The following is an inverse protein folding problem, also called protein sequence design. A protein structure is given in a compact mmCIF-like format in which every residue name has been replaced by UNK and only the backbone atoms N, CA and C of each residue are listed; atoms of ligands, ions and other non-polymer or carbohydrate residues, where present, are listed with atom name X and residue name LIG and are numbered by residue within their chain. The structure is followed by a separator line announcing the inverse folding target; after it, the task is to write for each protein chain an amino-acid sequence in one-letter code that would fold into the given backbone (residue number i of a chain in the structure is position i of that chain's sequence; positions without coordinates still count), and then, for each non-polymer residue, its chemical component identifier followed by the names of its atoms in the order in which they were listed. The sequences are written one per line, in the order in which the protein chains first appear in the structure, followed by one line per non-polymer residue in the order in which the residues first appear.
data_IF_988480124815
#
_entry.id   IF_988480124815
#
_cell.length_a   1.000
_cell.length_b   1.000
_cell.length_c   1.000
_cell.angle_alpha   90.00
_cell.angle_beta   90.00
_cell.angle_gamma   90.00
#
_symmetry.space_group_name_H-M   'P 1'
#
loop_
_entity.id
_entity.type
_entity.pdbx_description
1 polymer ?
2 branched ?
3 non-polymer ?
4 non-polymer ?
5 water ?
#
# COMPACT_ATOMS: atom_id res chain seq x y z
N UNK A 1 -10.95 -19.29 -10.54
CA UNK A 1 -11.88 -20.38 -10.96
C UNK A 1 -11.99 -20.46 -12.48
N UNK A 2 -12.72 -19.51 -13.08
CA UNK A 2 -12.92 -19.52 -14.53
C UNK A 2 -11.65 -19.40 -15.37
N UNK A 3 -11.67 -20.07 -16.52
CA UNK A 3 -10.55 -20.07 -17.44
C UNK A 3 -10.31 -18.73 -18.13
N UNK A 4 -9.03 -18.41 -18.34
CA UNK A 4 -8.67 -17.17 -19.02
C UNK A 4 -8.94 -17.38 -20.50
N UNK A 5 -9.23 -16.29 -21.23
CA UNK A 5 -9.50 -16.42 -22.67
C UNK A 5 -8.19 -16.44 -23.42
N UNK A 6 -8.23 -16.72 -24.72
CA UNK A 6 -7.03 -16.72 -25.53
C UNK A 6 -6.47 -15.31 -25.47
N UNK A 7 -5.17 -15.19 -25.28
CA UNK A 7 -4.51 -13.89 -25.20
C UNK A 7 -3.20 -13.96 -25.98
N UNK A 8 -2.82 -12.85 -26.60
CA UNK A 8 -1.58 -12.80 -27.36
C UNK A 8 -0.63 -11.80 -26.73
N UNK A 9 0.54 -12.28 -26.32
CA UNK A 9 1.55 -11.43 -25.69
C UNK A 9 2.93 -12.09 -25.76
N UNK A 10 4.00 -11.32 -25.52
CA UNK A 10 5.36 -11.85 -25.55
C UNK A 10 5.47 -13.06 -24.63
N UNK A 11 6.10 -14.12 -25.12
CA UNK A 11 6.25 -15.37 -24.38
C UNK A 11 6.67 -15.26 -22.90
N UNK A 12 7.88 -14.78 -22.68
CA UNK A 12 8.51 -14.64 -21.35
C UNK A 12 9.76 -15.48 -21.50
N UNK A 13 10.89 -14.89 -21.18
CA UNK A 13 12.18 -15.55 -21.35
C UNK A 13 12.79 -16.16 -20.10
N UNK A 14 12.71 -17.48 -20.01
CA UNK A 14 13.26 -18.23 -18.89
C UNK A 14 14.73 -17.87 -18.63
N UNK A 15 15.48 -17.60 -19.69
CA UNK A 15 16.89 -17.28 -19.55
C UNK A 15 17.22 -15.78 -19.60
N UNK A 16 16.21 -14.95 -19.41
CA UNK A 16 16.39 -13.50 -19.41
C UNK A 16 15.69 -12.89 -18.20
N UNK A 17 16.44 -12.36 -17.22
CA UNK A 17 15.83 -11.75 -16.02
C UNK A 17 15.03 -10.52 -16.47
N UNK A 18 13.87 -10.27 -15.86
CA UNK A 18 13.09 -9.10 -16.26
C UNK A 18 13.81 -7.84 -15.79
N UNK A 19 14.62 -7.95 -14.73
CA UNK A 19 15.37 -6.82 -14.20
C UNK A 19 16.74 -7.29 -13.70
N UNK A 20 17.78 -6.52 -13.99
CA UNK A 20 19.14 -6.87 -13.55
C UNK A 20 19.65 -5.86 -12.54
N UNK A 21 18.83 -4.86 -12.25
CA UNK A 21 19.23 -3.81 -11.32
C UNK A 21 18.58 -3.89 -9.94
N UNK A 22 17.52 -4.69 -9.82
CA UNK A 22 16.83 -4.80 -8.54
C UNK A 22 16.40 -6.21 -8.18
N UNK A 23 16.07 -6.40 -6.91
CA UNK A 23 15.61 -7.67 -6.39
C UNK A 23 14.11 -7.73 -6.72
N UNK A 24 13.67 -8.77 -7.43
CA UNK A 24 12.26 -8.88 -7.79
C UNK A 24 11.47 -9.96 -7.03
N UNK A 25 12.11 -10.58 -6.04
CA UNK A 25 11.46 -11.60 -5.22
C UNK A 25 12.14 -11.65 -3.86
N UNK A 26 11.36 -11.77 -2.80
CA UNK A 26 11.90 -11.81 -1.44
C UNK A 26 12.34 -13.23 -1.08
N UNK A 27 13.12 -13.38 0.02
CA UNK A 27 13.61 -14.68 0.48
C UNK A 27 12.49 -15.67 0.80
N UNK A 28 11.27 -15.17 1.01
CA UNK A 28 10.13 -16.04 1.28
C UNK A 28 9.25 -16.19 0.04
N UNK A 29 9.85 -15.92 -1.11
CA UNK A 29 9.21 -16.05 -2.42
C UNK A 29 8.01 -15.17 -2.71
N UNK A 30 8.00 -13.97 -2.16
CA UNK A 30 6.94 -13.03 -2.45
C UNK A 30 7.48 -12.09 -3.53
N UNK A 31 6.69 -11.80 -4.56
CA UNK A 31 7.22 -10.90 -5.59
C UNK A 31 7.36 -9.46 -5.11
N UNK A 32 8.37 -8.76 -5.63
CA UNK A 32 8.58 -7.35 -5.31
C UNK A 32 8.18 -6.70 -6.63
N UNK A 33 7.09 -5.93 -6.58
CA UNK A 33 6.53 -5.32 -7.77
C UNK A 33 7.24 -4.09 -8.35
N UNK A 34 7.92 -4.30 -9.47
CA UNK A 34 8.62 -3.22 -10.18
C UNK A 34 8.06 -3.18 -11.59
N UNK A 35 8.12 -2.03 -12.24
CA UNK A 35 7.65 -1.93 -13.62
C UNK A 35 8.52 -2.89 -14.43
N UNK A 36 7.88 -3.68 -15.30
CA UNK A 36 8.61 -4.63 -16.12
C UNK A 36 8.45 -6.05 -15.62
N UNK A 37 8.08 -6.22 -14.35
CA UNK A 37 7.92 -7.57 -13.81
C UNK A 37 6.57 -8.20 -14.12
N UNK A 38 5.58 -7.38 -14.43
CA UNK A 38 4.23 -7.89 -14.70
C UNK A 38 3.59 -7.48 -16.01
N UNK A 39 2.70 -8.34 -16.48
CA UNK A 39 1.92 -8.06 -17.68
C UNK A 39 0.58 -7.67 -17.10
N UNK A 40 0.24 -6.39 -17.18
CA UNK A 40 -1.02 -5.92 -16.62
C UNK A 40 -2.24 -6.51 -17.33
N UNK A 41 -2.11 -6.85 -18.60
CA UNK A 41 -3.24 -7.43 -19.32
C UNK A 41 -3.64 -8.76 -18.72
N UNK A 42 -2.66 -9.61 -18.43
CA UNK A 42 -2.95 -10.90 -17.83
C UNK A 42 -3.57 -10.72 -16.45
N UNK A 43 -2.98 -9.86 -15.63
CA UNK A 43 -3.50 -9.62 -14.29
C UNK A 43 -4.90 -9.03 -14.29
N UNK A 44 -5.16 -8.09 -15.19
CA UNK A 44 -6.48 -7.49 -15.24
C UNK A 44 -7.54 -8.55 -15.54
N UNK A 45 -7.22 -9.47 -16.44
CA UNK A 45 -8.13 -10.56 -16.80
C UNK A 45 -8.43 -11.42 -15.58
N UNK A 46 -7.38 -11.80 -14.87
CA UNK A 46 -7.54 -12.64 -13.68
C UNK A 46 -8.46 -12.00 -12.64
N UNK A 47 -8.23 -10.72 -12.34
CA UNK A 47 -9.05 -10.06 -11.33
C UNK A 47 -10.45 -9.67 -11.79
N UNK A 48 -10.61 -9.33 -13.06
CA UNK A 48 -11.94 -8.98 -13.55
C UNK A 48 -12.83 -10.22 -13.54
N UNK A 49 -12.25 -11.36 -13.92
CA UNK A 49 -13.01 -12.61 -13.95
C UNK A 49 -13.53 -12.94 -12.56
N UNK A 50 -12.95 -12.32 -11.54
CA UNK A 50 -13.38 -12.53 -10.18
C UNK A 50 -14.27 -11.39 -9.71
N UNK A 51 -14.46 -10.41 -10.58
CA UNK A 51 -15.28 -9.24 -10.27
C UNK A 51 -14.80 -8.67 -8.93
N UNK A 52 -13.50 -8.48 -8.83
CA UNK A 52 -12.86 -7.96 -7.63
C UNK A 52 -13.26 -6.52 -7.30
N UNK A 53 -13.44 -6.26 -6.02
CA UNK A 53 -13.80 -4.93 -5.54
C UNK A 53 -12.71 -4.50 -4.56
N UNK A 54 -12.09 -3.34 -4.84
CA UNK A 54 -11.02 -2.83 -4.00
C UNK A 54 -11.46 -1.63 -3.18
N UNK A 55 -11.20 -1.69 -1.88
CA UNK A 55 -11.53 -0.58 -1.02
C UNK A 55 -10.28 0.25 -0.80
N UNK A 56 -10.42 1.57 -0.86
CA UNK A 56 -9.29 2.47 -0.65
C UNK A 56 -9.65 3.34 0.55
N UNK A 57 -8.88 3.21 1.62
CA UNK A 57 -9.16 3.98 2.84
C UNK A 57 -8.17 5.12 3.03
N UNK A 58 -8.69 6.26 3.47
CA UNK A 58 -7.87 7.44 3.71
C UNK A 58 -8.44 8.23 4.87
N UNK A 59 -7.56 8.81 5.67
CA UNK A 59 -8.00 9.64 6.78
C UNK A 59 -7.64 11.08 6.47
N UNK A 60 -8.62 11.95 6.58
CA UNK A 60 -8.42 13.37 6.30
C UNK A 60 -9.02 14.16 7.46
N UNK A 61 -8.17 14.50 8.43
CA UNK A 61 -8.62 15.24 9.60
C UNK A 61 -7.99 16.62 9.66
N UNK A 62 -8.72 17.56 10.25
CA UNK A 62 -8.24 18.92 10.40
C UNK A 62 -7.83 19.51 9.04
N UNK A 63 -6.63 20.07 8.98
CA UNK A 63 -6.15 20.70 7.75
C UNK A 63 -5.89 19.74 6.58
N UNK A 64 -5.93 18.44 6.83
CA UNK A 64 -5.67 17.48 5.76
C UNK A 64 -6.80 17.30 4.76
N UNK A 65 -7.98 17.84 5.06
CA UNK A 65 -9.10 17.70 4.12
C UNK A 65 -8.81 18.43 2.82
N UNK A 66 -7.85 19.36 2.87
CA UNK A 66 -7.50 20.12 1.67
C UNK A 66 -6.80 19.26 0.62
N UNK A 67 -6.29 18.10 1.03
CA UNK A 67 -5.60 17.21 0.11
C UNK A 67 -6.51 16.26 -0.66
N UNK A 68 -7.74 16.11 -0.16
CA UNK A 68 -8.73 15.21 -0.76
C UNK A 68 -9.05 15.40 -2.24
N UNK A 69 -9.25 16.63 -2.68
CA UNK A 69 -9.59 16.87 -4.07
C UNK A 69 -8.55 16.29 -5.03
N UNK A 70 -7.29 16.70 -4.88
CA UNK A 70 -6.23 16.20 -5.76
C UNK A 70 -6.06 14.69 -5.59
N UNK A 71 -6.17 14.22 -4.36
CA UNK A 71 -6.03 12.80 -4.08
C UNK A 71 -7.05 11.97 -4.86
N UNK A 72 -8.33 12.30 -4.68
CA UNK A 72 -9.40 11.57 -5.36
C UNK A 72 -9.41 11.75 -6.88
N UNK A 73 -9.14 12.96 -7.34
CA UNK A 73 -9.12 13.21 -8.78
C UNK A 73 -8.07 12.38 -9.49
N UNK A 74 -6.88 12.31 -8.90
CA UNK A 74 -5.79 11.54 -9.49
C UNK A 74 -6.03 10.04 -9.35
N UNK A 75 -6.70 9.63 -8.28
CA UNK A 75 -7.00 8.21 -8.07
C UNK A 75 -7.96 7.79 -9.18
N UNK A 76 -8.86 8.68 -9.56
CA UNK A 76 -9.81 8.38 -10.61
C UNK A 76 -9.13 8.11 -11.94
N UNK A 77 -7.96 8.71 -12.14
CA UNK A 77 -7.23 8.53 -13.39
C UNK A 77 -6.22 7.39 -13.36
N UNK A 78 -5.81 6.97 -12.16
CA UNK A 78 -4.77 5.94 -12.07
C UNK A 78 -4.99 4.72 -11.19
N UNK A 79 -5.90 4.81 -10.22
CA UNK A 79 -6.13 3.70 -9.29
C UNK A 79 -7.21 2.70 -9.68
N UNK A 80 -6.77 1.47 -9.92
CA UNK A 80 -7.68 0.37 -10.26
C UNK A 80 -8.70 0.67 -11.36
N UNK A 81 -8.32 1.49 -12.34
CA UNK A 81 -9.24 1.83 -13.42
C UNK A 81 -9.72 0.57 -14.15
N UNK A 82 -11.03 0.41 -14.22
CA UNK A 82 -11.60 -0.75 -14.87
C UNK A 82 -12.22 -1.71 -13.88
N UNK A 83 -11.79 -1.61 -12.63
CA UNK A 83 -12.30 -2.48 -11.58
C UNK A 83 -13.23 -1.73 -10.63
N UNK A 84 -13.97 -2.47 -9.82
CA UNK A 84 -14.88 -1.85 -8.85
C UNK A 84 -14.06 -1.27 -7.71
N UNK A 85 -14.32 0.00 -7.38
CA UNK A 85 -13.61 0.67 -6.31
C UNK A 85 -14.57 1.36 -5.33
N UNK A 86 -14.26 1.24 -4.05
CA UNK A 86 -15.08 1.88 -3.02
C UNK A 86 -14.13 2.69 -2.15
N UNK A 87 -14.25 4.01 -2.23
CA UNK A 87 -13.42 4.90 -1.43
C UNK A 87 -14.07 5.09 -0.07
N UNK A 88 -13.26 5.07 0.99
CA UNK A 88 -13.76 5.29 2.33
C UNK A 88 -12.95 6.43 2.92
N UNK A 89 -13.59 7.59 3.05
CA UNK A 89 -12.93 8.76 3.58
C UNK A 89 -13.37 9.01 5.03
N UNK A 90 -12.43 8.86 5.95
CA UNK A 90 -12.70 9.11 7.37
C UNK A 90 -12.26 10.53 7.63
N UNK A 91 -13.18 11.36 8.09
CA UNK A 91 -12.86 12.75 8.35
C UNK A 91 -13.68 13.33 9.49
N UNK A 92 -13.17 14.42 10.05
CA UNK A 92 -13.86 15.12 11.13
C UNK A 92 -14.65 16.27 10.52
N UNK A 93 -14.56 16.39 9.20
CA UNK A 93 -15.24 17.45 8.45
C UNK A 93 -15.96 16.90 7.22
N UNK A 94 -17.05 16.14 7.42
CA UNK A 94 -17.81 15.57 6.31
C UNK A 94 -18.22 16.54 5.21
N UNK A 95 -18.64 17.74 5.61
CA UNK A 95 -19.09 18.75 4.66
C UNK A 95 -17.94 19.36 3.86
N UNK A 96 -16.71 19.14 4.32
CA UNK A 96 -15.55 19.69 3.64
C UNK A 96 -15.01 18.75 2.55
N UNK A 97 -15.62 17.57 2.43
CA UNK A 97 -15.18 16.62 1.42
C UNK A 97 -15.63 17.11 0.05
N UNK A 98 -14.67 17.30 -0.87
CA UNK A 98 -14.95 17.78 -2.23
C UNK A 98 -15.84 16.82 -3.00
N UNK A 99 -16.72 17.35 -3.84
CA UNK A 99 -17.58 16.49 -4.63
C UNK A 99 -16.81 16.15 -5.91
N UNK A 100 -16.17 14.99 -5.93
CA UNK A 100 -15.38 14.56 -7.07
C UNK A 100 -16.19 13.63 -7.97
N UNK A 101 -16.07 13.87 -9.27
CA UNK A 101 -16.79 13.08 -10.26
C UNK A 101 -16.10 11.71 -10.38
N UNK A 102 -16.87 10.64 -10.21
CA UNK A 102 -16.31 9.30 -10.28
C UNK A 102 -16.72 8.51 -11.50
N UNK A 103 -15.84 7.61 -11.94
CA UNK A 103 -16.15 6.78 -13.10
C UNK A 103 -17.16 5.72 -12.70
N UNK A 104 -17.74 5.05 -13.68
CA UNK A 104 -18.73 4.02 -13.41
C UNK A 104 -18.14 2.86 -12.59
N UNK A 105 -18.96 2.30 -11.69
CA UNK A 105 -18.50 1.20 -10.87
C UNK A 105 -17.65 1.59 -9.69
N UNK A 106 -17.59 2.89 -9.42
CA UNK A 106 -16.80 3.40 -8.32
C UNK A 106 -17.69 4.23 -7.39
N UNK A 107 -17.48 4.07 -6.08
CA UNK A 107 -18.29 4.81 -5.12
C UNK A 107 -17.46 5.32 -3.95
N UNK A 108 -18.01 6.28 -3.22
CA UNK A 108 -17.31 6.87 -2.10
C UNK A 108 -18.23 7.04 -0.90
N UNK A 109 -17.72 6.67 0.28
CA UNK A 109 -18.48 6.82 1.51
C UNK A 109 -17.73 7.73 2.46
N UNK A 110 -18.46 8.65 3.09
CA UNK A 110 -17.85 9.57 4.04
C UNK A 110 -18.18 9.08 5.44
N UNK A 111 -17.15 8.73 6.21
CA UNK A 111 -17.35 8.26 7.57
C UNK A 111 -16.79 9.30 8.52
N UNK A 112 -17.66 9.91 9.31
CA UNK A 112 -17.24 10.93 10.25
C UNK A 112 -16.61 10.31 11.48
N UNK A 113 -15.55 10.92 11.97
CA UNK A 113 -14.86 10.45 13.17
C UNK A 113 -14.70 11.60 14.15
N UNK A 134 -19.18 -1.66 11.68
CA UNK A 134 -18.29 -1.00 10.69
C UNK A 134 -17.17 -1.93 10.21
N UNK A 135 -16.52 -2.61 11.16
CA UNK A 135 -15.43 -3.52 10.83
C UNK A 135 -15.95 -4.61 9.89
N UNK A 136 -17.09 -5.18 10.23
CA UNK A 136 -17.72 -6.21 9.43
C UNK A 136 -18.24 -5.67 8.10
N UNK A 137 -18.45 -4.36 8.04
CA UNK A 137 -18.94 -3.72 6.83
C UNK A 137 -17.94 -3.94 5.69
N UNK A 138 -16.66 -3.78 6.00
CA UNK A 138 -15.60 -3.98 5.02
C UNK A 138 -15.67 -5.37 4.43
N UNK A 139 -15.76 -6.37 5.29
CA UNK A 139 -15.82 -7.76 4.85
C UNK A 139 -16.97 -7.99 3.89
N UNK A 140 -18.03 -7.22 4.06
CA UNK A 140 -19.23 -7.33 3.24
C UNK A 140 -19.20 -6.58 1.91
N UNK A 141 -18.43 -5.49 1.84
CA UNK A 141 -18.41 -4.68 0.63
C UNK A 141 -17.20 -4.77 -0.30
N UNK A 142 -16.04 -5.15 0.22
CA UNK A 142 -14.86 -5.23 -0.63
C UNK A 142 -14.04 -6.49 -0.39
N UNK A 143 -13.20 -6.83 -1.37
CA UNK A 143 -12.34 -8.00 -1.29
C UNK A 143 -10.96 -7.65 -0.75
N UNK A 144 -10.51 -6.45 -1.10
CA UNK A 144 -9.21 -5.97 -0.65
C UNK A 144 -9.33 -4.57 -0.08
N UNK A 145 -8.36 -4.23 0.76
CA UNK A 145 -8.31 -2.91 1.36
C UNK A 145 -6.92 -2.35 1.13
N UNK A 146 -6.87 -1.12 0.63
CA UNK A 146 -5.61 -0.43 0.37
C UNK A 146 -5.66 0.78 1.30
N UNK A 147 -4.69 0.87 2.21
CA UNK A 147 -4.65 1.94 3.17
C UNK A 147 -3.50 2.88 2.87
N UNK A 148 -3.82 4.14 2.58
CA UNK A 148 -2.81 5.14 2.24
C UNK A 148 -3.02 6.49 2.93
N UNK A 149 -2.00 7.34 2.86
CA UNK A 149 -2.09 8.68 3.43
C UNK A 149 -2.73 9.57 2.37
N UNK A 150 -3.45 10.60 2.79
CA UNK A 150 -4.14 11.49 1.87
C UNK A 150 -3.30 12.61 1.25
N UNK A 151 -2.20 12.99 1.88
CA UNK A 151 -1.38 14.05 1.32
C UNK A 151 -0.44 13.53 0.23
N UNK A 152 -1.05 12.89 -0.77
CA UNK A 152 -0.33 12.30 -1.89
C UNK A 152 -1.18 12.47 -3.15
N UNK A 153 -0.63 12.07 -4.29
CA UNK A 153 -1.36 12.15 -5.54
C UNK A 153 -0.87 11.02 -6.44
N UNK A 154 -1.76 10.47 -7.25
CA UNK A 154 -1.37 9.42 -8.18
C UNK A 154 -0.86 10.07 -9.44
N UNK A 155 0.27 9.60 -9.94
CA UNK A 155 0.83 10.16 -11.15
C UNK A 155 0.97 9.12 -12.26
N UNK A 156 0.77 7.86 -11.91
CA UNK A 156 0.83 6.80 -12.91
C UNK A 156 0.03 5.61 -12.41
N UNK A 157 -0.02 4.57 -13.24
CA UNK A 157 -0.77 3.36 -12.94
C UNK A 157 -0.51 2.71 -11.59
N UNK A 158 -1.60 2.43 -10.87
CA UNK A 158 -1.55 1.72 -9.60
C UNK A 158 -2.74 0.77 -9.74
N UNK A 159 -2.47 -0.48 -10.11
CA UNK A 159 -3.55 -1.42 -10.32
C UNK A 159 -3.53 -2.73 -9.58
N UNK A 160 -4.19 -3.74 -10.14
CA UNK A 160 -4.30 -5.05 -9.52
C UNK A 160 -3.00 -5.80 -9.29
N UNK A 161 -1.90 -5.33 -9.87
CA UNK A 161 -0.62 -6.00 -9.67
C UNK A 161 -0.22 -5.97 -8.20
N UNK A 162 -0.83 -5.07 -7.42
CA UNK A 162 -0.50 -4.96 -6.00
C UNK A 162 -1.32 -5.86 -5.09
N UNK A 163 -2.47 -6.34 -5.57
CA UNK A 163 -3.37 -7.16 -4.78
C UNK A 163 -2.84 -8.53 -4.42
N UNK A 164 -3.01 -8.88 -3.15
CA UNK A 164 -2.50 -10.12 -2.59
C UNK A 164 -3.03 -10.16 -1.16
N UNK A 165 -2.93 -11.30 -0.47
CA UNK A 165 -3.42 -11.33 0.91
C UNK A 165 -2.87 -10.20 1.79
N UNK A 166 -1.56 -9.95 1.69
CA UNK A 166 -0.93 -8.93 2.53
C UNK A 166 0.29 -8.31 1.86
N UNK A 167 0.32 -6.98 1.78
CA UNK A 167 1.45 -6.31 1.16
C UNK A 167 1.94 -5.07 1.89
N UNK A 168 3.25 -4.87 1.84
CA UNK A 168 3.88 -3.71 2.43
C UNK A 168 4.61 -3.02 1.30
N UNK A 169 5.01 -1.76 1.50
CA UNK A 169 5.69 -0.99 0.47
C UNK A 169 7.05 -0.51 0.95
N UNK A 170 8.07 -0.68 0.12
CA UNK A 170 9.42 -0.22 0.48
C UNK A 170 9.44 1.29 0.62
N UNK A 171 9.84 1.78 1.79
CA UNK A 171 9.93 3.21 2.06
C UNK A 171 10.97 3.81 1.13
N UNK A 172 10.64 4.92 0.43
CA UNK A 172 11.53 5.60 -0.50
C UNK A 172 12.87 6.09 0.04
N UNK A 173 12.93 6.37 1.34
CA UNK A 173 14.17 6.86 1.90
C UNK A 173 15.12 5.79 2.42
N UNK A 174 14.70 4.54 2.41
CA UNK A 174 15.54 3.47 2.94
C UNK A 174 15.63 2.20 2.12
N UNK A 175 15.09 2.21 0.90
CA UNK A 175 15.12 1.00 0.09
C UNK A 175 16.52 0.47 -0.15
N UNK A 176 17.51 1.36 -0.20
CA UNK A 176 18.88 0.92 -0.42
C UNK A 176 19.70 0.87 0.86
N UNK A 177 19.03 1.04 1.99
CA UNK A 177 19.71 1.04 3.28
C UNK A 177 19.96 -0.32 3.91
N UNK A 178 20.97 -0.37 4.76
CA UNK A 178 21.32 -1.60 5.47
C UNK A 178 20.35 -1.63 6.67
N UNK A 179 20.04 -2.82 7.18
CA UNK A 179 19.09 -2.93 8.28
C UNK A 179 19.43 -2.12 9.53
N UNK A 180 20.72 -2.03 9.85
CA UNK A 180 21.16 -1.29 11.03
C UNK A 180 20.79 0.18 10.95
N UNK A 181 20.64 0.70 9.74
CA UNK A 181 20.29 2.11 9.53
C UNK A 181 18.78 2.35 9.54
N UNK A 182 17.99 1.29 9.44
CA UNK A 182 16.54 1.40 9.46
C UNK A 182 16.08 2.08 10.74
N UNK A 183 15.10 2.98 10.63
CA UNK A 183 14.59 3.68 11.80
C UNK A 183 13.53 2.88 12.55
N UNK A 184 13.82 1.61 12.80
CA UNK A 184 12.90 0.74 13.54
C UNK A 184 12.90 1.23 14.99
N UNK A 185 11.92 0.80 15.78
CA UNK A 185 11.90 1.17 17.19
C UNK A 185 13.02 0.32 17.79
N UNK A 186 14.00 0.96 18.43
CA UNK A 186 15.13 0.24 19.00
C UNK A 186 15.11 0.03 20.51
N UNK A 187 14.03 0.41 21.18
CA UNK A 187 13.94 0.24 22.62
C UNK A 187 13.22 -1.07 22.93
N UNK A 188 13.87 -1.96 23.70
CA UNK A 188 13.31 -3.25 24.09
C UNK A 188 11.99 -3.14 24.85
N UNK A 189 11.75 -1.97 25.43
CA UNK A 189 10.54 -1.73 26.19
C UNK A 189 9.28 -1.58 25.34
N UNK A 190 9.46 -1.39 24.04
CA UNK A 190 8.33 -1.23 23.13
C UNK A 190 7.98 -2.53 22.41
N UNK A 191 6.69 -2.75 22.18
CA UNK A 191 6.23 -3.96 21.48
C UNK A 191 6.66 -3.90 20.02
N UNK A 192 7.04 -2.73 19.55
CA UNK A 192 7.47 -2.54 18.17
C UNK A 192 8.97 -2.73 18.01
N UNK A 193 9.64 -3.11 19.10
CA UNK A 193 11.08 -3.31 19.11
C UNK A 193 11.64 -4.31 18.11
N UNK A 194 12.72 -3.91 17.43
CA UNK A 194 13.40 -4.77 16.46
C UNK A 194 14.89 -4.53 16.64
N UNK A 195 15.64 -5.58 17.00
CA UNK A 195 17.09 -5.46 17.19
C UNK A 195 17.86 -5.23 15.89
N UNK A 196 19.10 -4.75 16.02
CA UNK A 196 19.96 -4.44 14.89
C UNK A 196 20.23 -5.55 13.89
N UNK A 197 20.20 -6.80 14.35
CA UNK A 197 20.47 -7.93 13.45
C UNK A 197 19.20 -8.53 12.84
N UNK A 198 18.07 -7.83 12.99
CA UNK A 198 16.81 -8.31 12.43
C UNK A 198 16.22 -7.32 11.46
N UNK A 199 15.35 -7.80 10.57
CA UNK A 199 14.73 -6.89 9.61
C UNK A 199 15.01 -7.22 8.16
N UNK A 200 13.96 -7.17 7.34
CA UNK A 200 14.10 -7.44 5.91
C UNK A 200 14.16 -6.12 5.18
N UNK A 201 13.11 -5.30 5.34
CA UNK A 201 13.01 -4.01 4.69
C UNK A 201 12.38 -3.00 5.65
N UNK A 202 12.41 -1.73 5.26
CA UNK A 202 11.75 -0.70 6.05
C UNK A 202 10.53 -0.33 5.21
N UNK A 203 9.35 -0.73 5.67
CA UNK A 203 8.11 -0.47 4.96
C UNK A 203 7.51 0.89 5.33
N UNK A 204 6.88 1.54 4.36
CA UNK A 204 6.24 2.84 4.56
C UNK A 204 4.88 2.66 5.20
N UNK A 205 4.58 3.48 6.20
CA UNK A 205 3.28 3.37 6.84
C UNK A 205 2.19 4.01 6.00
N UNK A 206 2.57 4.76 4.97
CA UNK A 206 1.59 5.43 4.13
C UNK A 206 1.00 4.64 2.97
N UNK A 207 1.37 3.37 2.82
CA UNK A 207 0.84 2.55 1.75
C UNK A 207 0.98 1.06 2.06
N UNK A 208 -0.12 0.44 2.48
CA UNK A 208 -0.14 -0.99 2.78
C UNK A 208 -1.56 -1.50 2.53
N UNK A 209 -1.72 -2.81 2.57
CA UNK A 209 -3.05 -3.37 2.34
C UNK A 209 -3.04 -4.88 2.16
N UNK A 210 -4.10 -5.38 1.56
CA UNK A 210 -4.23 -6.81 1.33
C UNK A 210 -5.70 -7.19 1.41
N UNK A 211 -5.99 -8.44 1.73
CA UNK A 211 -7.38 -8.87 1.84
C UNK A 211 -7.96 -8.20 3.08
N UNK A 212 -9.28 -8.05 3.13
CA UNK A 212 -9.91 -7.42 4.29
C UNK A 212 -9.49 -8.15 5.57
N UNK A 213 -9.56 -9.48 5.53
CA UNK A 213 -9.19 -10.29 6.69
C UNK A 213 -7.78 -9.99 7.18
N UNK A 214 -6.81 -10.01 6.27
CA UNK A 214 -5.41 -9.78 6.65
C UNK A 214 -5.17 -8.36 7.13
N UNK A 215 -5.86 -7.39 6.55
CA UNK A 215 -5.68 -6.00 6.95
C UNK A 215 -6.27 -5.80 8.36
N UNK A 216 -7.42 -6.40 8.62
CA UNK A 216 -8.01 -6.25 9.95
C UNK A 216 -7.12 -6.91 11.00
N UNK A 217 -6.50 -8.02 10.63
CA UNK A 217 -5.60 -8.71 11.56
C UNK A 217 -4.40 -7.83 11.89
N UNK A 218 -3.89 -7.12 10.90
CA UNK A 218 -2.75 -6.23 11.09
C UNK A 218 -3.11 -5.04 11.96
N UNK A 219 -4.20 -4.36 11.63
CA UNK A 219 -4.62 -3.19 12.39
C UNK A 219 -4.98 -3.60 13.82
N UNK A 220 -5.59 -4.78 13.96
CA UNK A 220 -5.97 -5.29 15.27
C UNK A 220 -4.71 -5.55 16.11
N UNK A 221 -3.72 -6.19 15.51
CA UNK A 221 -2.47 -6.48 16.20
C UNK A 221 -1.77 -5.19 16.61
N UNK A 222 -1.70 -4.23 15.69
CA UNK A 222 -1.04 -2.98 15.97
C UNK A 222 -1.76 -2.16 17.02
N UNK A 223 -3.09 -2.22 17.03
CA UNK A 223 -3.88 -1.49 18.00
C UNK A 223 -3.59 -2.01 19.40
N UNK A 224 -3.54 -3.33 19.54
CA UNK A 224 -3.26 -3.95 20.84
C UNK A 224 -1.83 -3.68 21.28
N UNK A 225 -0.89 -3.71 20.35
CA UNK A 225 0.51 -3.46 20.67
C UNK A 225 0.71 -2.02 21.14
N UNK A 226 0.01 -1.09 20.51
CA UNK A 226 0.11 0.31 20.88
C UNK A 226 -0.52 0.55 22.25
N UNK A 227 -1.59 -0.18 22.56
CA UNK A 227 -2.26 -0.06 23.85
C UNK A 227 -1.30 -0.51 24.95
N UNK A 228 -0.55 -1.58 24.68
CA UNK A 228 0.42 -2.10 25.64
C UNK A 228 1.52 -1.08 25.89
N UNK A 229 2.05 -0.51 24.81
CA UNK A 229 3.09 0.51 24.92
C UNK A 229 2.60 1.72 25.72
N UNK A 230 1.33 2.05 25.54
CA UNK A 230 0.73 3.18 26.27
C UNK A 230 0.76 2.92 27.77
N UNK A 231 0.21 1.78 28.17
CA UNK A 231 0.16 1.42 29.58
C UNK A 231 1.57 1.44 30.17
N UNK A 232 2.55 1.05 29.37
CA UNK A 232 3.94 1.02 29.80
C UNK A 232 4.60 2.39 29.63
N UNK A 233 3.79 3.39 29.31
CA UNK A 233 4.30 4.74 29.15
C UNK A 233 5.35 4.93 28.06
N UNK A 234 5.18 4.24 26.93
CA UNK A 234 6.13 4.38 25.84
C UNK A 234 5.40 4.54 24.51
N UNK A 235 6.01 5.30 23.60
CA UNK A 235 5.44 5.57 22.29
C UNK A 235 6.51 5.36 21.22
N UNK A 236 6.28 4.39 20.32
CA UNK A 236 7.23 4.07 19.26
C UNK A 236 7.73 5.30 18.50
N UNK A 237 9.01 5.27 18.17
CA UNK A 237 9.67 6.38 17.46
C UNK A 237 8.93 6.88 16.23
N UNK A 238 8.34 5.98 15.45
CA UNK A 238 7.59 6.41 14.29
C UNK A 238 6.15 5.92 14.31
N UNK A 239 5.64 5.82 15.53
CA UNK A 239 4.26 5.42 15.81
C UNK A 239 3.73 4.22 15.02
N UNK A 240 2.63 4.43 14.30
CA UNK A 240 2.01 3.36 13.52
C UNK A 240 2.98 2.64 12.59
N UNK A 241 3.83 3.42 11.92
CA UNK A 241 4.81 2.85 11.00
C UNK A 241 5.77 1.90 11.70
N UNK A 242 6.08 2.19 12.96
CA UNK A 242 6.99 1.33 13.73
C UNK A 242 6.35 -0.01 14.00
N UNK A 243 5.05 -0.01 14.31
CA UNK A 243 4.34 -1.26 14.59
C UNK A 243 4.10 -2.03 13.30
N UNK A 244 3.84 -1.29 12.22
CA UNK A 244 3.62 -1.92 10.93
C UNK A 244 4.85 -2.76 10.57
N UNK A 245 6.02 -2.17 10.78
CA UNK A 245 7.27 -2.87 10.47
C UNK A 245 7.50 -4.10 11.32
N UNK A 246 7.10 -4.03 12.59
CA UNK A 246 7.26 -5.17 13.49
C UNK A 246 6.31 -6.28 13.04
N UNK A 247 5.09 -5.91 12.67
CA UNK A 247 4.11 -6.89 12.22
C UNK A 247 4.55 -7.58 10.94
N UNK A 248 5.02 -6.81 9.96
CA UNK A 248 5.45 -7.37 8.70
C UNK A 248 6.76 -8.15 8.82
N UNK A 249 7.51 -7.92 9.88
CA UNK A 249 8.75 -8.66 10.10
C UNK A 249 8.34 -10.08 10.52
N UNK A 250 7.35 -10.15 11.39
CA UNK A 250 6.87 -11.44 11.92
C UNK A 250 5.81 -12.17 11.10
N UNK A 251 5.16 -11.44 10.19
CA UNK A 251 4.14 -11.99 9.29
C UNK A 251 4.56 -11.46 7.92
N UNK A 252 5.36 -12.24 7.20
CA UNK A 252 5.86 -11.81 5.90
C UNK A 252 4.77 -11.47 4.89
N UNK A 253 4.90 -10.32 4.22
CA UNK A 253 3.90 -9.94 3.22
C UNK A 253 3.98 -10.88 2.02
N UNK A 254 2.84 -11.12 1.38
CA UNK A 254 2.81 -12.00 0.22
C UNK A 254 3.22 -11.29 -1.07
N UNK A 255 3.41 -9.99 -0.96
CA UNK A 255 3.89 -9.15 -2.07
C UNK A 255 4.48 -7.90 -1.44
N UNK A 256 5.57 -7.41 -2.01
CA UNK A 256 6.20 -6.19 -1.53
C UNK A 256 6.20 -5.22 -2.70
N UNK A 257 5.72 -4.00 -2.48
CA UNK A 257 5.69 -3.01 -3.55
C UNK A 257 6.98 -2.19 -3.54
N UNK A 258 7.51 -1.90 -4.72
CA UNK A 258 8.72 -1.11 -4.83
C UNK A 258 8.40 0.36 -4.55
N UNK A 259 9.44 1.21 -4.46
CA UNK A 259 9.27 2.65 -4.19
C UNK A 259 8.50 3.40 -5.28
N UNK A 260 8.22 2.75 -6.40
CA UNK A 260 7.45 3.39 -7.48
C UNK A 260 6.08 3.74 -6.90
N UNK A 261 5.65 2.94 -5.93
CA UNK A 261 4.34 3.09 -5.29
C UNK A 261 4.28 4.03 -4.10
N UNK A 262 5.41 4.61 -3.72
CA UNK A 262 5.45 5.54 -2.60
C UNK A 262 6.73 6.31 -2.73
N UNK A 263 6.61 7.53 -3.28
CA UNK A 263 7.78 8.34 -3.54
C UNK A 263 7.61 9.81 -3.16
N UNK A 264 8.70 10.56 -3.31
CA UNK A 264 8.72 12.00 -3.05
C UNK A 264 9.79 12.52 -3.97
N UNK A 265 9.38 13.02 -5.14
CA UNK A 265 10.31 13.53 -6.13
C UNK A 265 11.08 14.77 -5.70
N UNK A 266 10.45 15.64 -4.93
CA UNK A 266 11.13 16.84 -4.47
C UNK A 266 12.32 16.48 -3.59
N UNK A 267 12.12 15.52 -2.71
CA UNK A 267 13.16 15.09 -1.79
C UNK A 267 14.15 14.06 -2.34
N UNK A 268 13.68 13.19 -3.23
CA UNK A 268 14.54 12.12 -3.73
C UNK A 268 14.81 12.10 -5.23
N UNK A 269 14.18 13.00 -5.98
CA UNK A 269 14.40 13.05 -7.41
C UNK A 269 13.71 11.93 -8.16
N UNK A 270 14.33 11.49 -9.26
CA UNK A 270 13.78 10.41 -10.07
C UNK A 270 14.92 9.51 -10.51
N UNK A 271 15.33 8.57 -9.66
CA UNK A 271 16.42 7.62 -9.93
C UNK A 271 16.13 6.73 -11.13
N UNK A 272 17.21 6.21 -11.73
CA UNK A 272 17.09 5.33 -12.89
C UNK A 272 16.35 4.05 -12.53
N UNK A 273 16.49 3.61 -11.29
CA UNK A 273 15.87 2.38 -10.83
C UNK A 273 14.34 2.46 -10.84
N UNK A 274 13.80 3.66 -10.93
CA UNK A 274 12.35 3.86 -10.98
C UNK A 274 11.92 4.23 -12.39
N UNK A 275 11.35 3.26 -13.11
CA UNK A 275 10.89 3.51 -14.47
C UNK A 275 9.59 4.30 -14.48
N UNK A 276 8.89 4.29 -13.35
CA UNK A 276 7.65 5.04 -13.21
C UNK A 276 7.52 5.52 -11.77
N UNK A 277 6.87 6.68 -11.60
CA UNK A 277 6.59 7.24 -10.29
C UNK A 277 5.07 7.22 -10.27
N UNK A 278 4.51 6.34 -9.46
CA UNK A 278 3.06 6.15 -9.42
C UNK A 278 2.25 6.90 -8.35
N UNK A 279 2.75 6.88 -7.12
CA UNK A 279 2.06 7.51 -5.98
C UNK A 279 3.11 8.36 -5.26
N UNK A 280 2.89 9.67 -5.22
CA UNK A 280 3.90 10.53 -4.62
C UNK A 280 3.39 11.63 -3.67
N UNK A 281 4.31 12.11 -2.84
CA UNK A 281 3.99 13.17 -1.89
C UNK A 281 3.69 14.45 -2.65
N UNK A 282 2.78 15.26 -2.12
CA UNK A 282 2.44 16.51 -2.75
C UNK A 282 3.38 17.58 -2.21
N UNK A 283 4.13 18.24 -3.10
CA UNK A 283 5.06 19.28 -2.65
C UNK A 283 4.33 20.46 -2.01
X LIG B 1 10.58 10.08 6.75
X LIG B 1 11.24 10.20 5.49
X LIG B 1 9.07 10.14 6.58
X LIG B 1 8.68 11.44 6.06
X LIG B 1 8.38 9.90 7.92
X LIG B 1 6.97 9.87 7.73
X LIG B 1 8.86 8.56 8.50
X LIG B 1 8.46 7.50 7.65
X LIG B 1 10.38 8.59 8.62
X LIG B 1 10.96 8.82 7.32
X LIG B 1 10.95 7.29 9.15
X LIG B 1 12.36 7.37 9.27
X LIG B 1 12.64 10.56 5.63
X LIG B 1 13.09 10.40 4.17
X LIG B 1 14.63 10.72 3.88
X LIG B 1 15.66 9.59 4.37
X LIG B 1 17.07 9.79 4.26
X LIG B 1 18.01 9.01 5.16
X LIG B 2 7.61 11.45 5.18
X LIG B 2 7.21 12.90 4.85
X LIG B 2 8.36 13.61 4.13
X LIG B 2 8.76 12.81 2.89
X LIG B 2 9.09 11.37 3.27
X LIG B 2 9.38 10.50 2.06
X LIG B 2 6.89 13.59 6.05
X LIG B 2 7.95 14.91 3.74
X LIG B 2 7.71 12.83 1.94
X LIG B 2 7.98 10.75 3.97
X LIG C 1 -2.30 1.20 15.64
X LIG D 1 0.10 -0.95 11.98
X LIG E 1 -7.17 0.51 6.20
X LIG F 1 1.69 -4.53 14.96
X LIG G 1 -1.49 12.53 10.87
X LIG G 1 -1.75 12.80 12.23
X LIG G 1 -0.71 13.40 12.97
X LIG G 1 0.57 13.80 12.54
X LIG G 1 0.85 13.54 11.14
X LIG G 1 -0.24 12.88 10.32
X LIG G 1 -2.83 12.51 12.77
X LIG G 1 1.33 14.32 13.35
X LIG G 1 -2.55 11.89 10.05
X LIG G 1 -3.54 12.85 9.34
X LIG G 1 -4.88 12.50 9.63
X LIG G 1 -3.20 12.73 7.84
X LIG G 1 -2.56 11.37 7.71
X LIG G 1 -1.92 11.12 9.00
X LIG G 1 -4.41 12.79 7.09
X LIG G 1 -1.50 11.32 6.59
X LIG G 1 -0.20 11.34 7.17
X LIG G 1 1.13 12.13 6.85
X LIG G 1 0.82 13.58 6.82
X LIG G 1 2.17 11.69 7.85
X LIG G 1 1.34 11.57 5.36
X LIG G 1 2.63 11.43 4.40
X LIG G 1 2.01 10.92 2.99
X LIG G 1 3.42 10.39 5.09
X LIG G 1 3.26 12.73 4.06
#
# INVERSE_FOLDING_TARGET
MVSLPRMVYPQSKVLTPCRKDVLVVTPWLAPIVWEGTFNIDILNEQFRLQNTTIGLTVFAIKKYVAFLKLFLETAEKHFMVGHRVHYYVFTDQPAAVPRVTLGTGRQLSVLEVRAYKRWQDVSMRRMEMISDFCERRFLSEVDYLVCVDVDMEFRDHVGVEILTPLFGTLHPGFYGSSREAFTYERRPQSQAYIPKDEGDFYYLGRFFGGSVQEVQRLTRACHQAMMVDQANGIEAVWHDESHLNKYLLRHKPTKVLSPEYLWDQQLLGWPAVLRKLRFTAVPKNHQAVRNP
BHG C1 O1 C2 O2 C3 O3 C4 O4 C5 O5 C6 O6 C1' C2' C3' C4' C5' C6'
FUC C1 C2 C3 C4 C5 C6 O2 O3 O4 O5
HG HG
HG HG
HG HG
HG HG
UDP N1 C2 N3 C4 C5 C6 O2 O4 C1' C2' O2' C3' C4' O4' O3' C5' O5' PA O1A O2A O3A PB O1B O2B O3B
#
